data_IF_911976795837
#
_entry.id   IF_911976795837
#
_cell.length_a   1.000
_cell.length_b   1.000
_cell.length_c   1.000
_cell.angle_alpha   90.00
_cell.angle_beta   90.00
_cell.angle_gamma   90.00
#
_symmetry.space_group_name_H-M   'P 1'
#
loop_
_entity.id
_entity.type
_entity.pdbx_description
1 polymer ?
#
# COMPACT_ATOMS: atom_id res chain seq x y z
N UNK A 1 -25.30 -26.28 -2.38
CA UNK A 1 -23.89 -25.97 -2.49
C UNK A 1 -23.43 -24.87 -2.96
N UNK A 2 -23.82 -23.35 -2.84
CA UNK A 2 -23.46 -22.26 -3.56
C UNK A 2 -21.94 -21.98 -3.64
N UNK A 3 -20.95 -22.06 -4.19
CA UNK A 3 -19.46 -21.72 -4.34
C UNK A 3 -19.85 -20.09 -4.70
N UNK A 4 -20.05 -19.46 -3.61
CA UNK A 4 -19.90 -17.66 -4.04
C UNK A 4 -18.76 -17.53 -4.65
N UNK A 5 -18.41 -17.22 -6.22
CA UNK A 5 -17.44 -16.77 -6.38
C UNK A 5 -16.89 -15.82 -5.67
N UNK A 6 -15.22 -15.83 -4.99
CA UNK A 6 -14.58 -14.85 -4.11
C UNK A 6 -14.03 -13.66 -4.79
N UNK A 7 -13.91 -13.90 -6.32
CA UNK A 7 -14.38 -12.39 -6.59
C UNK A 7 -15.27 -11.71 -7.19
N UNK A 8 -16.09 -12.40 -6.89
CA UNK A 8 -17.81 -11.38 -6.75
C UNK A 8 -17.98 -11.38 -5.39
N UNK A 9 -17.30 -11.57 -4.54
CA UNK A 9 -17.35 -10.95 -2.45
C UNK A 9 -17.21 -9.60 -3.06
N UNK A 10 -17.95 -8.57 -2.58
CA UNK A 10 -17.14 -7.51 -2.59
C UNK A 10 -16.09 -6.84 -1.76
N UNK A 11 -15.85 -8.16 -0.79
CA UNK A 11 -14.58 -7.56 -0.40
C UNK A 11 -13.20 -8.39 -1.47
N UNK A 12 -13.51 -9.04 -2.15
CA UNK A 12 -12.01 -9.18 -3.14
C UNK A 12 -12.45 -8.18 -4.21
N UNK A 13 -12.95 -7.58 -4.67
CA UNK A 13 -13.13 -6.36 -5.75
C UNK A 13 -12.46 -5.16 -4.88
N UNK A 14 -12.93 -5.33 -3.58
CA UNK A 14 -12.81 -3.99 -2.57
C UNK A 14 -11.00 -3.76 -2.40
N UNK A 15 -10.77 -5.34 -2.51
CA UNK A 15 -9.04 -5.22 -1.82
C UNK A 15 -8.06 -4.83 -3.11
N UNK A 16 -9.15 -5.67 -4.74
CA UNK A 16 -8.14 -5.14 -5.59
C UNK A 16 -8.02 -3.72 -5.83
N UNK A 17 -9.25 -2.86 -5.70
CA UNK A 17 -9.67 -1.63 -5.98
C UNK A 17 -8.54 -0.85 -5.25
N UNK A 18 -8.20 -1.39 -3.70
CA UNK A 18 -7.48 -0.48 -3.04
C UNK A 18 -6.14 -0.58 -3.30
N UNK A 19 -5.47 -2.00 -3.49
CA UNK A 19 -4.00 -2.49 -4.11
C UNK A 19 -3.80 -1.54 -5.08
N UNK A 20 -4.34 -1.55 -6.47
CA UNK A 20 -4.39 -0.68 -7.69
C UNK A 20 -4.30 0.74 -7.01
N UNK A 21 -5.42 1.40 -6.39
CA UNK A 21 -5.17 2.92 -5.83
C UNK A 21 -3.92 3.34 -4.86
N UNK A 22 -3.39 2.34 -4.03
CA UNK A 22 -2.19 2.83 -3.36
C UNK A 22 -1.02 2.58 -4.55
N UNK A 23 -1.22 2.01 -5.31
CA UNK A 23 -0.12 1.70 -6.36
C UNK A 23 0.07 2.87 -7.18
N UNK A 24 -1.33 3.38 -7.74
CA UNK A 24 -1.62 4.73 -8.48
C UNK A 24 -0.88 5.88 -7.97
N UNK A 25 -1.30 6.13 -6.82
CA UNK A 25 -0.94 7.23 -5.35
C UNK A 25 0.64 7.09 -5.45
N UNK A 26 0.91 6.21 -4.97
CA UNK A 26 2.87 5.63 -4.85
C UNK A 26 3.55 5.98 -6.01
N UNK A 27 2.86 5.59 -7.42
CA UNK A 27 3.81 6.28 -8.81
C UNK A 27 3.57 8.12 -8.50
N UNK A 28 2.01 8.37 -8.29
CA UNK A 28 2.02 9.73 -8.69
C UNK A 28 2.54 10.50 -7.86
N UNK A 29 2.65 10.23 -6.62
CA UNK A 29 3.66 11.11 -5.53
C UNK A 29 5.08 10.61 -6.04
N UNK A 30 5.68 9.55 -6.37
CA UNK A 30 7.26 9.93 -7.22
C UNK A 30 7.12 10.53 -8.32
N UNK A 31 6.41 10.54 -9.23
CA UNK A 31 6.46 11.56 -10.16
C UNK A 31 6.15 13.31 -9.55
N UNK A 32 5.44 13.18 -8.45
CA UNK A 32 5.38 14.52 -8.07
C UNK A 32 6.94 15.00 -7.68
N UNK A 33 7.71 13.88 -6.71
CA UNK A 33 8.80 14.06 -6.27
C UNK A 33 9.92 14.75 -7.15
N UNK A 34 9.75 13.83 -8.47
CA UNK A 34 10.56 14.82 -9.41
C UNK A 34 10.45 16.33 -10.34
N UNK A 35 9.50 16.63 -10.02
CA UNK A 35 8.69 18.00 -10.79
C UNK A 35 9.53 18.88 -9.82
N UNK A 36 9.70 18.68 -8.37
CA UNK A 36 10.52 19.88 -7.80
C UNK A 36 8.75 20.61 -7.14
N UNK A 37 7.82 20.01 -6.96
CA UNK A 37 6.50 20.57 -6.41
C UNK A 37 6.08 19.59 -4.92
N UNK A 38 6.93 20.19 -4.39
CA UNK A 38 7.09 20.05 -2.52
C UNK A 38 5.90 19.82 -2.41
N UNK A 39 4.86 20.73 -2.72
CA UNK A 39 3.11 20.73 -2.14
C UNK A 39 2.48 19.70 -2.98
N UNK A 40 2.33 19.80 -4.27
CA UNK A 40 1.92 18.16 -4.31
C UNK A 40 2.61 17.03 -4.00
N UNK A 41 3.43 16.65 -3.78
CA UNK A 41 4.55 15.71 -2.96
C UNK A 41 3.67 15.53 -1.79
N UNK A 42 3.67 16.33 -0.89
CA UNK A 42 3.16 16.34 0.68
C UNK A 42 1.73 16.02 0.31
N UNK A 43 0.31 16.34 -0.92
CA UNK A 43 -0.24 16.35 -0.85
C UNK A 43 -0.86 14.24 -0.92
N UNK A 44 -0.34 14.40 -2.16
CA UNK A 44 -0.55 12.91 -2.87
C UNK A 44 0.31 12.19 -1.77
N UNK A 45 1.18 12.22 -0.98
CA UNK A 45 2.01 11.64 -0.06
C UNK A 45 1.09 11.48 1.43
N UNK A 46 0.10 12.12 1.42
CA UNK A 46 -0.87 12.32 2.55
C UNK A 46 -1.61 11.30 1.96
N UNK A 47 -2.24 11.40 0.95
CA UNK A 47 -3.54 10.48 0.07
C UNK A 47 -2.92 9.48 -0.14
N UNK A 48 -1.40 9.22 -0.26
CA UNK A 48 -0.76 7.80 0.02
C UNK A 48 -1.08 6.82 1.24
N UNK A 49 -0.97 7.91 2.43
CA UNK A 49 -1.30 7.16 3.57
C UNK A 49 -1.91 6.99 3.96
N UNK A 50 -3.22 7.43 3.75
CA UNK A 50 -4.30 7.41 4.48
C UNK A 50 -5.30 6.18 3.33
N UNK A 51 -4.65 6.15 2.32
CA UNK A 51 -4.79 4.74 1.66
C UNK A 51 -4.12 3.43 1.85
N UNK A 52 -2.68 3.69 2.25
CA UNK A 52 -1.98 2.57 2.86
C UNK A 52 -3.02 1.76 3.65
N UNK A 53 -2.67 3.08 4.84
CA UNK A 53 -3.75 2.21 6.39
C UNK A 53 -4.87 1.47 6.19
N UNK A 54 -5.69 1.59 4.77
CA UNK A 54 -6.99 1.24 4.43
C UNK A 54 -6.41 -0.16 3.93
N UNK A 55 -5.91 -0.12 3.05
CA UNK A 55 -5.60 -1.24 2.06
C UNK A 55 -4.88 -2.08 2.83
N UNK A 56 -4.00 -2.00 3.82
CA UNK A 56 -3.51 -2.96 4.48
C UNK A 56 -4.45 -4.02 5.67
N UNK A 57 -5.19 -2.88 6.06
CA UNK A 57 -6.12 -3.35 6.97
C UNK A 57 -7.49 -4.09 6.09
N UNK A 58 -7.35 -4.01 4.73
CA UNK A 58 -8.27 -4.73 4.18
C UNK A 58 -7.40 -6.24 3.69
N UNK A 59 -6.51 -6.26 3.41
CA UNK A 59 -5.13 -7.55 3.24
C UNK A 59 -5.34 -8.23 4.53
N UNK A 60 -4.59 -7.53 5.96
CA UNK A 60 -4.95 -8.09 7.00
C UNK A 60 -6.59 -8.97 7.44
N UNK A 61 -7.51 -8.37 7.22
CA UNK A 61 -8.66 -8.95 7.29
C UNK A 61 -8.60 -9.90 6.15
N UNK A 62 -8.75 -9.87 5.23
CA UNK A 62 -8.38 -10.73 3.92
C UNK A 62 -7.71 -12.08 4.42
N UNK A 63 -6.79 -12.32 4.67
CA UNK A 63 -5.17 -13.12 5.45
C UNK A 63 -5.94 -13.56 6.79
N UNK A 64 -6.96 -13.08 7.28
CA UNK A 64 -7.58 -13.97 8.62
C UNK A 64 -8.41 -14.59 7.83
N UNK A 65 -9.11 -14.85 6.83
CA UNK A 65 -10.40 -15.35 6.46
C UNK A 65 -9.29 -17.03 5.75
N UNK A 66 -8.07 -16.21 5.50
CA UNK A 66 -7.26 -18.06 4.87
C UNK A 66 -6.06 -18.42 5.82
N UNK A 67 -5.72 -19.30 5.71
CA UNK A 67 -4.27 -20.10 5.98
C UNK A 67 -3.63 -19.96 5.36
N UNK A 68 -2.63 -18.25 5.77
CA UNK A 68 -1.58 -18.00 5.11
C UNK A 68 -0.33 -18.56 5.61
N UNK A 69 0.64 -19.13 5.77
CA UNK A 69 1.58 -19.31 6.43
C UNK A 69 2.47 -18.32 6.75
N UNK A 70 2.59 -17.07 5.55
CA UNK A 70 2.99 -15.92 5.62
C UNK A 70 2.16 -15.07 6.12
N UNK A 71 1.41 -14.87 6.49
CA UNK A 71 0.25 -13.87 7.35
C UNK A 71 0.60 -12.77 8.32
N UNK A 72 1.77 -13.44 9.21
CA UNK A 72 2.34 -12.96 10.24
C UNK A 72 3.70 -11.82 9.69
N UNK A 73 4.02 -12.57 8.88
CA UNK A 73 5.53 -11.30 7.89
C UNK A 73 4.65 -10.71 7.52
N UNK A 74 4.09 -11.00 6.62
CA UNK A 74 3.11 -9.32 6.34
C UNK A 74 2.74 -8.40 6.95
N UNK A 75 1.99 -8.44 8.01
CA UNK A 75 1.62 -8.06 9.01
C UNK A 75 2.51 -6.96 9.86
N UNK A 76 3.79 -7.55 9.68
CA UNK A 76 5.53 -7.04 10.28
C UNK A 76 5.62 -6.06 9.37
N UNK A 77 5.68 -6.46 8.17
CA UNK A 77 5.62 -5.61 6.73
C UNK A 77 4.92 -4.14 6.74
N UNK A 78 3.76 -3.91 7.33
CA UNK A 78 2.95 -3.51 7.18
C UNK A 78 3.01 -2.54 8.01
N UNK A 79 3.40 -3.07 9.08
CA UNK A 79 3.81 -2.50 10.69
C UNK A 79 4.94 -1.33 10.66
N UNK A 80 5.68 -1.71 9.78
CA UNK A 80 7.71 -1.61 9.32
C UNK A 80 7.01 -0.23 8.77
N UNK A 81 6.50 -0.60 7.52
CA UNK A 81 6.28 0.59 6.10
C UNK A 81 5.14 1.63 7.21
N UNK A 82 4.19 1.50 8.14
CA UNK A 82 3.77 1.86 8.67
C UNK A 82 4.72 3.32 9.76
N UNK A 83 5.36 2.77 10.43
CA UNK A 83 5.95 3.44 11.25
C UNK A 83 7.49 4.13 10.30
N UNK A 84 8.14 3.56 9.06
CA UNK A 84 8.75 4.29 8.07
C UNK A 84 8.03 5.54 7.20
N UNK A 85 6.30 5.61 7.11
CA UNK A 85 5.85 6.36 6.64
C UNK A 85 5.54 7.70 7.71
N UNK A 86 5.06 7.34 9.05
CA UNK A 86 4.94 8.34 9.86
C UNK A 86 6.53 9.11 10.48
N UNK A 87 7.57 8.46 10.33
CA UNK A 87 9.32 8.75 10.35
C UNK A 87 9.07 10.02 9.70
N UNK A 88 9.09 9.70 8.36
CA UNK A 88 8.98 10.27 7.34
C UNK A 88 8.15 11.34 6.74
N UNK A 89 6.96 11.27 7.50
CA UNK A 89 5.90 12.83 7.65
C UNK A 89 6.56 13.83 8.36
N UNK A 90 7.11 13.25 9.70
CA UNK A 90 7.28 14.19 11.17
C UNK A 90 8.43 14.70 10.29
N UNK A 91 9.31 13.97 9.95
CA UNK A 91 10.49 14.75 8.68
C UNK A 91 10.15 16.04 7.76
N UNK A 92 9.31 15.61 6.96
CA UNK A 92 9.14 16.60 6.36
C UNK A 92 8.51 17.78 6.77
N UNK A 93 7.43 17.85 7.71
CA UNK A 93 7.03 19.15 8.46
C UNK A 93 7.98 19.92 9.57
N UNK A 94 9.09 19.37 9.41
CA UNK A 94 10.33 20.31 9.87
C UNK A 94 11.31 20.63 9.11
N UNK A 95 11.77 19.90 8.02
CA UNK A 95 12.54 20.80 6.94
C UNK A 95 12.23 20.61 5.32
N UNK A 96 11.67 21.44 4.74
CA UNK A 96 10.94 21.75 3.50
C UNK A 96 12.05 21.37 2.55
N UNK A 97 13.10 21.44 2.55
CA UNK A 97 13.97 21.04 0.98
C UNK A 97 14.84 20.32 1.59
N UNK A 98 13.96 18.95 2.12
CA UNK A 98 14.65 17.81 1.74
C UNK A 98 13.23 16.96 1.91
N UNK A 99 11.90 17.35 1.34
CA UNK A 99 10.85 16.75 1.91
C UNK A 99 10.77 15.79 -0.21
N UNK A 100 10.59 16.29 -0.56
CA UNK A 100 10.57 15.49 -1.95
C UNK A 100 11.58 14.06 -1.83
N UNK A 101 12.87 14.29 -1.56
CA UNK A 101 13.97 13.57 -1.47
C UNK A 101 13.63 12.42 -0.19
N UNK A 102 13.19 12.45 0.67
CA UNK A 102 12.95 11.81 1.58
C UNK A 102 11.51 10.83 1.23
N UNK A 103 10.56 11.64 0.76
CA UNK A 103 9.32 10.63 0.50
C UNK A 103 9.84 9.69 -0.99
N UNK A 104 10.32 10.59 -2.04
CA UNK A 104 11.23 9.57 -2.75
C UNK A 104 11.68 8.26 -2.32
N UNK A 105 12.64 8.39 -1.25
CA UNK A 105 13.46 7.36 -0.54
C UNK A 105 12.64 6.13 -0.22
N UNK A 106 11.62 6.76 0.51
CA UNK A 106 10.65 6.02 1.48
C UNK A 106 9.92 4.95 -0.11
N UNK A 107 9.15 5.82 -1.02
CA UNK A 107 8.65 5.14 -2.05
C UNK A 107 9.14 4.07 -2.82
N UNK A 108 10.73 4.26 -3.05
CA UNK A 108 11.34 3.59 -4.11
C UNK A 108 12.31 2.22 -2.81
N UNK A 109 12.33 2.81 -1.99
CA UNK A 109 13.62 1.65 -1.04
C UNK A 109 12.60 0.65 -0.16
N UNK A 110 11.06 1.03 -0.44
CA UNK A 110 10.52 -0.10 0.61
C UNK A 110 9.30 -0.28 0.30
N UNK A 111 8.39 0.78 0.02
CA UNK A 111 6.98 0.90 -0.12
C UNK A 111 6.39 0.43 -1.34
N UNK A 112 6.82 1.03 -2.84
CA UNK A 112 6.37 0.39 -4.10
C UNK A 112 7.10 -0.96 -3.91
N UNK A 113 8.14 -1.67 -3.65
CA UNK A 113 8.57 -2.85 -3.47
C UNK A 113 7.51 -3.71 -3.00
N UNK A 114 6.95 -3.38 -1.86
CA UNK A 114 6.33 -4.44 -1.20
C UNK A 114 4.61 -4.38 -1.98
N UNK A 115 4.11 -3.00 -2.44
CA UNK A 115 3.00 -3.33 -3.28
C UNK A 115 3.09 -4.60 -4.12
N UNK A 116 4.18 -4.16 -5.24
CA UNK A 116 4.01 -5.11 -6.43
C UNK A 116 4.80 -6.22 -6.47
N UNK A 117 5.38 -6.51 -5.29
CA UNK A 117 5.57 -8.10 -5.11
C UNK A 117 4.76 -8.93 -3.80
N UNK A 118 4.56 -8.36 -2.53
CA UNK A 118 3.90 -8.63 -2.21
C UNK A 118 2.13 -8.88 -1.55
N UNK A 119 1.54 -7.13 -2.09
CA UNK A 119 0.31 -6.96 -2.26
C UNK A 119 -0.38 -7.78 -3.46
N UNK A 120 0.28 -7.82 -4.18
CA UNK A 120 -0.27 -8.03 -5.89
C UNK A 120 -0.26 -9.83 -5.75
N UNK A 121 0.97 -10.20 -4.76
CA UNK A 121 0.75 -11.69 -4.80
C UNK A 121 -0.55 -12.08 -4.21
N UNK A 122 -1.52 -11.43 -3.03
CA UNK A 122 -2.75 -11.31 -2.44
C UNK A 122 -3.86 -11.95 -3.86
N UNK A 123 -3.68 -10.90 -5.10
CA UNK A 123 -4.71 -10.69 -5.60
C UNK A 123 -4.36 -12.26 -6.93
N UNK A 124 -3.12 -12.96 -7.00
CA UNK A 124 -3.13 -13.81 -7.80
C UNK A 124 -3.46 -15.08 -6.55
N UNK A 125 -3.07 -15.27 -5.63
CA UNK A 125 -3.59 -16.25 -4.70
C UNK A 125 -5.35 -16.52 -4.50
N UNK A 126 -5.88 -14.80 -4.96
CA UNK A 126 -7.29 -14.97 -5.19
C UNK A 126 -7.86 -15.55 -6.69
N UNK A 127 -7.00 -15.50 -7.21
CA UNK A 127 -7.34 -16.16 -8.88
C UNK A 127 -7.50 -17.38 -8.51
N UNK A 128 -6.43 -18.31 -7.74
CA UNK A 128 -6.32 -19.76 -8.05
C UNK A 128 -7.12 -20.29 -7.31
N UNK A 129 -7.74 -19.78 -6.38
CA UNK A 129 -8.73 -20.34 -5.29
C UNK A 129 -10.37 -20.09 -5.45
N UNK A 130 -10.47 -19.09 -6.43
CA UNK A 130 -12.00 -19.28 -6.57
C UNK A 130 -12.19 -20.08 -8.03
N UNK A 131 -12.99 -20.98 -7.88
CA UNK A 131 -13.13 -22.13 -9.02
C UNK A 131 -14.00 -21.46 -9.80
#
# INVERSE_FOLDING_TARGET
MICSNALSSPNGLLLQATIRRLEDLGLQTLRATSTGDAEAAITLFAQFTDCMYRSFALEERWLNTWFSPDRDAHVREHTHLIELTVEHYMSVMTDDRLTCASIRRALEGAILPHIVTRDRALLQHHHTVAP
#
